data_IF_076865021326
#
_entry.id   IF_076865021326
#
_cell.length_a   1.000
_cell.length_b   1.000
_cell.length_c   1.000
_cell.angle_alpha   90.00
_cell.angle_beta   90.00
_cell.angle_gamma   90.00
#
_symmetry.space_group_name_H-M   'P 1'
#
loop_
_entity.id
_entity.type
_entity.pdbx_description
1 polymer ?
#
# COMPACT_ATOMS: atom_id res chain seq x y z
N UNK A 1 3.74 4.40 -3.38
CA UNK A 1 4.47 4.07 -2.32
C UNK A 1 3.87 3.44 -1.82
N UNK A 2 2.77 4.35 -0.75
CA UNK A 2 1.94 3.99 0.58
C UNK A 2 0.09 2.70 -0.29
N UNK A 3 -0.29 3.42 -1.50
CA UNK A 3 -1.04 2.60 -1.92
C UNK A 3 -0.60 1.30 -2.87
N UNK A 4 0.82 1.56 -3.10
CA UNK A 4 1.52 0.69 -3.85
C UNK A 4 1.19 -0.49 -2.80
N UNK A 5 1.76 -0.35 -1.47
CA UNK A 5 2.10 -1.71 -0.40
C UNK A 5 0.48 -1.75 -0.69
N UNK A 6 -0.42 -1.25 -0.21
CA UNK A 6 -1.59 -1.63 0.20
C UNK A 6 -2.28 -2.37 -1.17
N UNK A 7 -1.61 -2.20 -2.80
CA UNK A 7 -2.40 -2.71 -3.27
C UNK A 7 -1.49 -4.34 -3.34
N UNK A 8 -0.42 -4.70 -3.06
CA UNK A 8 0.91 -5.46 -3.05
C UNK A 8 0.24 -6.77 -1.71
N UNK A 9 -0.41 -5.93 -0.90
CA UNK A 9 -1.01 -6.34 0.46
C UNK A 9 -2.47 -7.38 0.06
N UNK A 10 -2.99 -6.65 -1.34
CA UNK A 10 -4.68 -7.22 -2.14
C UNK A 10 -5.54 -6.55 -1.06
N UNK A 11 -5.43 -5.06 -1.01
CA UNK A 11 -5.76 -4.44 0.24
C UNK A 11 -6.84 -2.86 -0.85
N UNK A 12 -7.82 -2.95 -1.09
CA UNK A 12 -8.18 -1.55 -2.03
C UNK A 12 -8.34 -0.71 -0.73
N UNK A 13 -7.57 1.42 -1.07
CA UNK A 13 -8.32 2.04 0.13
C UNK A 13 -9.64 2.52 -0.31
N UNK A 14 -9.59 2.72 -0.67
CA UNK A 14 -11.37 3.15 -1.55
C UNK A 14 -11.77 4.45 -1.05
N UNK A 15 -11.04 5.45 -0.30
CA UNK A 15 -11.18 6.27 0.10
C UNK A 15 -10.10 7.72 0.36
N UNK A 16 -9.31 7.57 -1.14
CA UNK A 16 -8.48 8.61 -1.11
C UNK A 16 -8.80 10.18 -1.17
N UNK A 17 -8.78 10.59 -0.36
CA UNK A 17 -9.22 12.48 -0.26
C UNK A 17 -8.03 13.30 0.40
N UNK A 18 -7.46 13.81 -0.12
CA UNK A 18 -6.18 14.85 0.38
C UNK A 18 -6.31 15.90 1.34
N UNK A 19 -7.67 16.17 1.91
CA UNK A 19 -7.74 16.63 3.01
C UNK A 19 -8.04 16.16 4.17
N UNK A 20 -8.29 15.04 4.23
CA UNK A 20 -8.94 14.13 5.53
C UNK A 20 -8.24 13.10 5.49
N UNK A 21 -7.33 12.76 4.57
CA UNK A 21 -7.31 11.35 4.75
C UNK A 21 -5.57 11.09 4.35
N UNK A 22 -5.09 12.32 3.90
CA UNK A 22 -3.50 12.22 3.59
C UNK A 22 -3.27 13.26 4.70
N UNK A 23 -2.29 13.08 5.69
CA UNK A 23 -1.89 13.72 7.03
C UNK A 23 -0.07 13.57 6.51
N UNK A 24 0.50 14.78 7.31
CA UNK A 24 1.74 14.90 7.30
C UNK A 24 2.26 13.80 8.55
N UNK A 25 3.43 13.87 8.81
CA UNK A 25 4.29 13.01 10.08
C UNK A 25 4.75 13.97 10.81
N UNK A 26 5.87 14.13 11.81
CA UNK A 26 6.80 14.90 12.35
C UNK A 26 7.56 15.61 11.41
N UNK A 27 8.03 14.32 10.61
CA UNK A 27 9.50 14.51 9.70
C UNK A 27 8.56 15.13 8.04
N UNK A 28 7.24 15.88 7.74
CA UNK A 28 7.26 16.04 6.63
C UNK A 28 6.35 15.46 5.92
N UNK A 29 6.84 13.70 6.05
CA UNK A 29 6.28 12.74 5.06
C UNK A 29 5.15 12.37 5.62
N UNK A 30 4.37 11.97 4.03
CA UNK A 30 2.80 11.48 3.95
C UNK A 30 2.45 10.26 4.39
N UNK A 31 1.31 10.40 5.37
CA UNK A 31 0.65 9.06 5.52
C UNK A 31 -0.61 8.95 5.18
N UNK A 32 -1.36 7.75 4.95
CA UNK A 32 -2.59 7.67 4.88
C UNK A 32 -3.17 7.18 6.21
N UNK A 33 -4.09 7.40 6.45
CA UNK A 33 -5.19 7.61 7.62
C UNK A 33 -6.55 7.39 7.57
N UNK A 34 -7.16 6.73 8.42
CA UNK A 34 -8.53 6.39 8.67
C UNK A 34 -8.88 4.92 7.10
N UNK A 35 -8.39 4.04 7.48
CA UNK A 35 -8.98 2.63 7.16
C UNK A 35 -10.52 2.19 7.05
N UNK A 36 -11.48 2.81 7.65
CA UNK A 36 -13.18 2.63 7.73
C UNK A 36 -13.69 2.21 6.53
N UNK A 37 -12.81 2.51 5.27
CA UNK A 37 -13.54 1.91 4.00
C UNK A 37 -12.63 1.38 3.06
N UNK A 38 -11.30 0.49 4.21
CA UNK A 38 -10.46 -0.15 3.12
C UNK A 38 -11.51 -1.50 2.90
N UNK A 39 -10.46 -2.28 2.10
CA UNK A 39 -10.90 -3.46 1.78
C UNK A 39 -10.34 -4.33 1.42
N UNK A 40 -9.99 -5.71 1.94
CA UNK A 40 -9.26 -6.55 1.73
C UNK A 40 -10.13 -7.44 0.40
N UNK A 41 -9.56 -8.05 -0.23
CA UNK A 41 -9.07 -8.03 -2.10
C UNK A 41 -8.72 -9.44 -2.31
N UNK A 42 -8.50 -9.96 -1.22
CA UNK A 42 -7.62 -11.28 -1.62
C UNK A 42 -7.91 -12.70 -2.32
N UNK A 43 -9.01 -12.90 -1.95
CA UNK A 43 -10.25 -13.56 -2.25
C UNK A 43 -11.29 -13.66 -2.56
N UNK A 44 -10.88 -11.88 -3.54
CA UNK A 44 -12.31 -11.71 -3.99
C UNK A 44 -11.54 -10.77 -5.51
N UNK A 45 -11.82 -11.04 -6.84
CA UNK A 45 -11.02 -10.15 -7.63
C UNK A 45 -11.94 -8.37 -7.86
N UNK A 46 -13.56 -8.33 -7.47
CA UNK A 46 -14.43 -7.31 -8.01
C UNK A 46 -15.42 -7.60 -6.66
N UNK A 47 -15.98 -6.26 -6.42
CA UNK A 47 -16.31 -5.53 -5.31
C UNK A 47 -17.66 -4.69 -5.46
N UNK A 48 -18.64 -4.73 -5.19
CA UNK A 48 -19.84 -3.73 -5.37
C UNK A 48 -20.48 -2.39 -5.03
N UNK A 49 -19.47 -2.69 -3.57
CA UNK A 49 -20.53 -1.49 -2.48
C UNK A 49 -19.78 -0.56 -3.16
N UNK A 50 -20.93 1.08 -2.99
CA UNK A 50 -20.76 2.44 -3.32
C UNK A 50 -20.07 2.83 -2.28
N UNK A 51 -18.83 3.30 -1.48
CA UNK A 51 -18.36 3.97 -1.07
C UNK A 51 -17.66 5.14 -1.09
N UNK A 52 -17.52 5.98 -0.25
CA UNK A 52 -15.80 7.00 -0.11
C UNK A 52 -16.68 7.82 -0.70
N UNK A 53 -15.78 9.14 -0.84
CA UNK A 53 -16.25 10.80 -1.17
C UNK A 53 -16.48 10.56 -2.81
N UNK A 54 -18.19 11.07 -3.14
CA UNK A 54 -18.25 11.16 -4.47
C UNK A 54 -17.37 11.73 -5.59
N UNK A 55 -16.70 12.84 -5.00
CA UNK A 55 -15.86 13.68 -6.22
C UNK A 55 -15.03 12.65 -6.34
N UNK A 56 -14.14 11.78 -5.57
CA UNK A 56 -13.03 11.31 -6.02
C UNK A 56 -13.24 9.29 -6.28
N UNK A 57 -14.50 9.47 -6.02
CA UNK A 57 -15.86 7.74 -6.95
C UNK A 57 -15.03 7.38 -8.58
N UNK A 58 -14.28 6.36 -8.90
CA UNK A 58 -14.48 5.96 -10.50
C UNK A 58 -15.72 5.84 -10.79
N UNK A 59 -15.70 5.95 -11.96
CA UNK A 59 -17.03 5.90 -12.70
C UNK A 59 -17.40 4.58 -12.79
N UNK A 60 -16.63 3.36 -12.72
CA UNK A 60 -17.62 1.91 -13.04
C UNK A 60 -18.18 1.61 -11.20
N UNK A 61 -17.95 2.49 -10.07
CA UNK A 61 -18.37 1.82 -8.96
C UNK A 61 -20.07 2.27 -9.31
N UNK A 62 -20.20 3.63 -10.18
CA UNK A 62 -21.58 3.76 -10.37
C UNK A 62 -22.66 2.84 -11.71
N UNK A 63 -21.62 2.79 -12.35
CA UNK A 63 -22.38 1.48 -13.75
C UNK A 63 -22.58 0.14 -12.66
N UNK A 64 -22.00 -0.11 -11.47
CA UNK A 64 -22.10 -1.35 -10.58
C UNK A 64 -21.53 -2.41 -11.48
N UNK A 65 -20.98 -2.14 -12.58
CA UNK A 65 -19.58 -3.87 -13.07
C UNK A 65 -18.90 -4.41 -12.13
N UNK A 66 -19.01 -3.49 -10.17
CA UNK A 66 -17.64 -4.15 -9.81
C UNK A 66 -16.64 -3.88 -10.17
N UNK A 67 -15.80 -3.65 -9.08
CA UNK A 67 -14.73 -2.71 -9.55
C UNK A 67 -13.40 -3.50 -8.48
N UNK A 68 -12.00 -3.63 -8.84
CA UNK A 68 -11.28 -4.29 -7.70
C UNK A 68 -10.07 -2.67 -7.38
N UNK A 69 -9.15 -3.11 -7.30
CA UNK A 69 -7.96 -1.80 -6.77
C UNK A 69 -7.58 -0.90 -7.59
N UNK A 70 -8.04 -0.91 -8.96
CA UNK A 70 -7.36 -0.18 -9.82
C UNK A 70 -8.52 1.42 -9.68
N UNK A 71 -9.63 1.59 -8.85
CA UNK A 71 -10.20 2.51 -8.38
C UNK A 71 -9.31 3.64 -8.01
N UNK A 72 -8.39 2.76 -7.23
CA UNK A 72 -7.52 3.67 -6.48
C UNK A 72 -6.54 4.83 -7.31
N UNK A 73 -6.36 4.18 -8.37
CA UNK A 73 -5.15 5.10 -9.55
C UNK A 73 -6.31 6.28 -9.87
N UNK A 74 -7.51 6.12 -9.66
CA UNK A 74 -8.57 6.78 -10.69
C UNK A 74 -8.54 8.21 -9.09
N UNK A 75 -8.73 8.07 -8.16
CA UNK A 75 -8.94 8.85 -7.10
C UNK A 75 -7.58 9.60 -6.85
N UNK A 76 -6.33 8.72 -7.08
CA UNK A 76 -5.16 9.60 -7.04
C UNK A 76 -4.98 10.22 -7.80
N UNK A 77 -5.78 10.33 -9.59
CA UNK A 77 -5.95 10.96 -10.48
C UNK A 77 -6.43 12.39 -10.45
N UNK A 78 -7.61 12.05 -9.53
CA UNK A 78 -8.29 13.34 -8.99
C UNK A 78 -7.80 13.93 -8.22
N UNK A 79 -6.73 13.65 -7.44
CA UNK A 79 -6.21 14.21 -6.04
C UNK A 79 -5.01 15.15 -6.49
N UNK A 80 -4.45 14.50 -7.58
CA UNK A 80 -3.31 15.04 -7.82
C UNK A 80 -3.96 16.15 -9.20
N UNK A 81 -4.92 16.10 -9.84
CA UNK A 81 -5.49 17.37 -10.21
C UNK A 81 -5.45 18.28 -9.47
N UNK A 82 -6.37 17.92 -8.43
CA UNK A 82 -7.03 18.97 -7.26
C UNK A 82 -5.38 19.71 -6.92
N UNK A 83 -4.84 19.06 -6.62
CA UNK A 83 -3.46 19.52 -6.16
C UNK A 83 -2.50 20.82 -7.01
N UNK A 84 -2.33 20.24 -8.62
CA UNK A 84 -2.02 21.16 -9.33
C UNK A 84 -2.99 22.26 -10.33
N UNK A 85 -4.22 22.10 -10.29
CA UNK A 85 -5.05 22.75 -10.64
C UNK A 85 -5.58 23.57 -9.44
N UNK A 86 -5.67 23.48 -8.44
CA UNK A 86 -6.47 24.05 -7.20
C UNK A 86 -8.05 24.08 -7.87
N UNK A 87 -8.50 23.06 -8.26
CA UNK A 87 -10.03 22.96 -8.32
C UNK A 87 -10.66 21.44 -8.83
N UNK A 88 -11.62 20.62 -8.55
CA UNK A 88 -11.63 19.38 -9.02
C UNK A 88 -11.77 19.23 -10.46
N UNK A 89 -11.78 17.67 -11.09
CA UNK A 89 -11.60 17.63 -12.76
C UNK A 89 -13.20 18.10 -12.90
N UNK A 90 -14.24 17.04 -12.54
CA UNK A 90 -15.85 16.41 -12.63
C UNK A 90 -16.14 17.41 -11.57
N UNK A 91 -17.41 17.63 -12.21
CA UNK A 91 -18.06 18.49 -11.16
C UNK A 91 -18.23 19.44 -10.09
N UNK A 92 -17.26 20.25 -9.88
CA UNK A 92 -16.43 21.12 -9.12
C UNK A 92 -17.06 22.25 -8.79
N UNK A 93 -18.52 22.88 -9.40
CA UNK A 93 -19.45 23.38 -9.11
C UNK A 93 -20.89 23.35 -8.76
N UNK A 94 -21.04 21.90 -8.12
CA UNK A 94 -21.95 20.98 -8.26
C UNK A 94 -22.09 20.64 -6.46
N UNK A 95 -23.20 20.78 -6.02
CA UNK A 95 -23.08 20.22 -4.66
C UNK A 95 -24.59 18.83 -4.55
N UNK A 96 -25.10 18.77 -5.62
CA UNK A 96 -26.22 18.17 -6.03
C UNK A 96 -25.18 16.34 -6.48
N UNK A 97 -25.14 15.17 -5.81
CA UNK A 97 -24.39 13.92 -5.78
C UNK A 97 -24.53 13.70 -7.47
N UNK A 98 -26.02 13.84 -7.81
CA UNK A 98 -26.54 13.59 -9.32
C UNK A 98 -25.52 14.41 -10.15
N UNK A 99 -25.45 15.41 -10.27
CA UNK A 99 -25.02 16.13 -11.64
C UNK A 99 -23.56 16.12 -10.87
N UNK A 100 -22.71 15.42 -10.13
CA UNK A 100 -21.66 15.36 -10.08
C UNK A 100 -21.22 13.60 -10.73
N UNK A 101 -22.01 12.80 -10.22
CA UNK A 101 -22.26 11.46 -10.54
C UNK A 101 -21.97 11.19 -12.41
N UNK A 102 -22.99 12.43 -13.25
CA UNK A 102 -23.41 12.80 -14.38
C UNK A 102 -21.85 13.27 -14.97
N UNK A 103 -21.36 13.94 -14.55
CA UNK A 103 -20.22 14.89 -14.74
C UNK A 103 -18.62 13.63 -14.77
N UNK A 104 -18.74 13.12 -13.60
CA UNK A 104 -17.74 11.63 -13.82
C UNK A 104 -18.37 10.43 -14.42
N UNK A 105 -18.94 10.27 -14.78
CA UNK A 105 -19.63 9.82 -16.39
C UNK A 105 -19.18 10.03 -18.19
N UNK A 106 -19.74 11.18 -18.24
CA UNK A 106 -20.12 12.19 -19.08
C UNK A 106 -18.92 13.29 -19.34
N UNK A 107 -18.54 13.99 -18.43
CA UNK A 107 -17.52 14.83 -18.90
C UNK A 107 -15.72 14.35 -19.71
N UNK A 108 -15.60 15.37 -20.49
CA UNK A 108 -13.82 14.88 -20.77
C UNK A 108 -13.34 15.94 -19.95
N UNK A 109 -12.49 15.06 -19.64
CA UNK A 109 -11.06 15.65 -18.80
C UNK A 109 -10.76 17.31 -19.26
N UNK A 110 -10.56 17.96 -18.82
CA UNK A 110 -10.12 19.36 -19.45
C UNK A 110 -8.68 20.41 -18.52
N UNK A 111 -8.15 20.96 -18.38
CA UNK A 111 -6.77 21.66 -18.05
C UNK A 111 -7.62 22.81 -17.94
N UNK A 112 -7.12 23.80 -16.96
CA UNK A 112 -7.41 25.31 -16.69
C UNK A 112 -6.14 26.05 -17.38
N UNK A 113 -6.30 26.63 -18.42
CA UNK A 113 -5.51 27.49 -19.64
C UNK A 113 -3.86 27.78 -18.59
N UNK A 114 -3.61 27.65 -17.15
CA UNK A 114 -2.71 28.10 -16.41
C UNK A 114 -1.77 26.69 -16.56
N UNK A 115 -2.44 25.50 -16.30
CA UNK A 115 -1.51 24.97 -16.18
C UNK A 115 -0.90 23.83 -17.88
N UNK A 116 0.24 24.33 -17.80
CA UNK A 116 0.87 24.22 -19.01
C UNK A 116 2.14 22.71 -18.93
N UNK A 117 2.19 22.05 -18.02
CA UNK A 117 2.96 20.76 -18.01
C UNK A 117 2.22 19.65 -18.39
N UNK A 118 2.78 19.26 -19.46
CA UNK A 118 2.37 18.19 -20.76
C UNK A 118 2.48 17.14 -20.06
N UNK A 119 3.68 16.83 -18.96
CA UNK A 119 4.08 15.35 -18.19
C UNK A 119 2.72 15.11 -17.52
N UNK A 120 2.44 16.70 -15.98
CA UNK A 120 1.59 15.85 -15.77
C UNK A 120 0.30 16.08 -16.48
N UNK A 121 -0.21 16.70 -17.20
CA UNK A 121 -1.14 16.44 -17.83
C UNK A 121 -1.87 15.30 -18.40
N UNK A 122 -0.15 14.54 -19.32
CA UNK A 122 -0.04 13.13 -20.00
C UNK A 122 -0.28 12.16 -18.54
N UNK A 123 0.04 12.53 -17.70
CA UNK A 123 -0.10 11.60 -16.51
C UNK A 123 -1.74 11.52 -15.80
N UNK A 124 -2.53 12.26 -15.38
CA UNK A 124 -3.62 12.83 -15.37
C UNK A 124 -4.76 11.89 -16.19
N UNK A 125 -4.44 12.28 -17.18
CA UNK A 125 -5.61 11.80 -18.66
C UNK A 125 -5.40 10.26 -18.59
N UNK A 126 -4.12 9.64 -18.55
CA UNK A 126 -3.78 8.12 -18.05
C UNK A 126 -4.65 7.80 -16.89
N UNK A 127 -4.46 8.21 -15.89
CA UNK A 127 -4.80 8.24 -14.39
C UNK A 127 -6.68 8.41 -14.60
N UNK A 128 -7.35 8.92 -15.66
CA UNK A 128 -8.39 9.56 -15.22
C UNK A 128 -9.18 8.95 -16.27
N UNK A 129 -8.60 8.03 -16.83
CA UNK A 129 -9.12 7.09 -18.33
C UNK A 129 -10.02 6.54 -17.74
N UNK A 130 -11.69 6.63 -18.02
CA UNK A 130 -13.00 6.16 -17.99
C UNK A 130 -13.30 5.12 -17.64
N UNK A 131 -12.56 3.72 -18.34
CA UNK A 131 -12.38 2.47 -19.09
C UNK A 131 -11.67 2.20 -18.35
N UNK A 132 -11.97 1.27 -16.65
CA UNK A 132 -10.55 0.99 -16.35
C UNK A 132 -9.79 -0.42 -16.72
N UNK A 133 -9.86 -1.15 -17.72
CA UNK A 133 -9.10 -1.66 -18.33
C UNK A 133 -7.94 -0.86 -18.88
N UNK A 134 -8.07 -0.13 -20.01
CA UNK A 134 -7.24 0.93 -20.07
C UNK A 134 -6.55 2.03 -19.16
N UNK A 135 -7.02 1.70 -17.71
CA UNK A 135 -6.51 2.99 -16.64
C UNK A 135 -5.04 2.40 -16.57
N UNK A 136 -4.17 3.86 -16.48
CA UNK A 136 -3.28 3.45 -16.12
C UNK A 136 -2.87 2.48 -14.57
N UNK A 137 -2.32 2.08 -14.29
CA UNK A 137 -1.99 0.70 -13.03
C UNK A 137 -2.61 -0.29 -13.21
N UNK A 138 -3.60 -0.60 -14.57
CA UNK A 138 -4.29 -1.54 -14.23
C UNK A 138 -3.71 -2.73 -14.76
N UNK A 139 -2.65 -2.86 -15.63
CA UNK A 139 -1.75 -3.74 -16.38
C UNK A 139 -0.53 -4.06 -15.61
N UNK A 140 0.17 -3.30 -15.39
CA UNK A 140 1.44 -3.12 -14.89
C UNK A 140 1.84 -2.58 -13.14
N UNK A 141 0.47 -2.65 -12.75
CA UNK A 141 0.26 -2.16 -11.37
C UNK A 141 0.83 -0.93 -11.23
N UNK A 142 2.13 -0.33 -10.54
CA UNK A 142 2.72 0.71 -10.09
C UNK A 142 3.81 1.08 -11.57
N UNK A 143 4.73 0.57 -12.03
CA UNK A 143 5.86 0.36 -12.54
C UNK A 143 5.88 1.74 -13.60
N UNK A 144 4.72 1.15 -14.19
CA UNK A 144 4.51 2.40 -15.02
C UNK A 144 3.84 3.64 -14.60
N UNK A 145 2.99 3.51 -13.46
CA UNK A 145 2.97 5.14 -12.67
C UNK A 145 4.14 5.25 -12.29
N UNK A 146 5.24 4.55 -11.52
CA UNK A 146 6.27 5.21 -11.25
C UNK A 146 7.50 5.65 -12.40
N UNK A 147 7.60 4.67 -13.58
CA UNK A 147 8.00 5.26 -14.45
C UNK A 147 7.98 6.56 -15.26
N UNK A 148 6.64 7.18 -15.09
CA UNK A 148 6.49 8.10 -15.82
C UNK A 148 7.37 9.34 -16.12
N UNK A 149 7.11 10.37 -17.43
CA UNK A 149 7.66 11.29 -17.04
C UNK A 149 7.83 12.52 -16.12
N UNK A 150 6.18 12.58 -15.36
CA UNK A 150 6.16 13.41 -14.48
C UNK A 150 7.52 13.19 -13.59
N UNK A 151 7.24 12.11 -12.92
CA UNK A 151 8.54 11.41 -11.49
C UNK A 151 9.75 11.98 -12.02
N UNK A 152 10.29 11.85 -13.16
CA UNK A 152 11.65 11.93 -14.06
C UNK A 152 11.89 13.36 -12.76
N UNK A 153 11.97 13.38 -12.62
CA UNK A 153 12.25 14.95 -11.74
C UNK A 153 13.80 15.13 -12.07
N UNK A 154 14.26 16.47 -12.94
CA UNK A 154 15.67 17.16 -13.55
C UNK A 154 16.64 17.39 -12.44
N UNK A 155 17.13 16.53 -11.49
CA UNK A 155 18.27 17.58 -10.88
C UNK A 155 18.94 16.54 -9.73
N UNK A 156 18.03 15.43 -9.30
CA UNK A 156 18.84 14.52 -8.70
C UNK A 156 19.29 13.23 -8.83
N UNK A 157 20.71 13.04 -8.19
CA UNK A 157 21.34 12.08 -8.14
C UNK A 157 20.44 10.53 -8.02
N UNK A 158 19.39 9.87 -8.37
CA UNK A 158 19.37 8.70 -8.01
C UNK A 158 17.66 8.38 -8.64
N UNK A 159 16.85 7.28 -8.38
CA UNK A 159 15.65 7.15 -8.73
C UNK A 159 14.69 7.99 -7.50
N UNK A 160 13.67 8.89 -7.54
CA UNK A 160 12.80 9.65 -7.01
C UNK A 160 12.34 8.62 -5.94
N UNK A 161 11.83 7.65 -6.19
CA UNK A 161 11.08 6.48 -4.89
C UNK A 161 11.34 6.28 -4.39
N UNK A 162 13.16 5.73 -4.77
CA UNK A 162 14.06 5.29 -3.64
C UNK A 162 14.17 5.82 -2.57
N UNK A 163 14.62 7.69 -3.06
CA UNK A 163 14.96 8.61 -2.47
C UNK A 163 13.35 9.00 -0.89
N UNK A 164 12.19 8.75 -1.90
CA UNK A 164 11.46 9.06 -0.95
C UNK A 164 11.37 8.19 -0.19
N UNK A 165 11.38 6.41 -0.42
CA UNK A 165 11.80 5.52 0.39
C UNK A 165 12.36 5.75 1.62
N UNK A 166 13.62 5.82 1.06
CA UNK A 166 14.87 6.11 2.26
C UNK A 166 15.08 7.57 3.16
N UNK A 167 13.71 8.10 3.10
CA UNK A 167 13.21 8.96 3.57
C UNK A 167 14.48 10.19 3.42
N UNK A 168 14.87 10.37 1.68
CA UNK A 168 16.13 10.94 1.90
C UNK A 168 16.31 12.66 1.49
N UNK A 169 14.75 12.88 0.94
CA UNK A 169 14.45 14.08 0.32
C UNK A 169 14.22 15.20 1.86
N UNK A 170 14.57 16.22 1.36
CA UNK A 170 13.75 17.23 2.74
C UNK A 170 12.22 17.30 1.99
N UNK A 171 11.53 17.63 2.79
CA UNK A 171 10.15 17.44 2.82
C UNK A 171 9.64 19.20 2.36
N UNK A 172 8.69 19.54 1.34
CA UNK A 172 8.93 21.18 1.12
C UNK A 172 7.80 21.63 2.25
N UNK A 173 7.41 21.17 3.22
CA UNK A 173 6.70 21.35 3.98
C UNK A 173 6.59 20.83 5.23
N UNK A 174 7.64 21.21 6.62
CA UNK A 174 7.52 20.61 7.60
C UNK A 174 6.37 21.52 8.73
N UNK A 175 5.86 20.53 9.02
CA UNK A 175 5.07 20.77 9.88
C UNK A 175 5.43 21.88 11.70
N UNK A 176 5.32 22.64 12.19
CA UNK A 176 5.24 23.54 13.07
C UNK A 176 5.51 22.61 14.54
N UNK A 177 5.55 21.21 14.78
CA UNK A 177 5.21 20.44 15.45
C UNK A 177 4.02 19.99 15.79
N UNK A 178 3.73 18.45 16.33
CA UNK A 178 2.14 18.08 16.62
C UNK A 178 1.90 18.61 17.61
N UNK A 179 0.66 19.33 18.05
CA UNK A 179 -0.18 19.57 19.04
C UNK A 179 -1.27 18.17 19.12
N UNK A 180 -0.52 17.11 19.47
CA UNK A 180 -1.51 15.99 19.79
C UNK A 180 -2.35 16.49 20.58
N UNK A 181 -3.82 16.72 20.78
CA UNK A 181 -4.95 16.45 21.64
C UNK A 181 -4.83 15.56 23.06
N UNK A 182 -4.58 16.37 23.88
CA UNK A 182 -3.74 15.44 24.94
C UNK A 182 -4.52 14.26 25.21
N UNK A 183 -4.20 13.46 25.54
CA UNK A 183 -4.51 12.23 25.39
C UNK A 183 -6.05 12.00 26.90
N UNK A 184 -6.50 12.68 27.35
CA UNK A 184 -7.63 13.05 28.13
C UNK A 184 -8.62 13.96 27.37
N UNK A 185 -8.49 14.01 25.87
CA UNK A 185 -9.79 14.29 25.18
C UNK A 185 -10.17 13.39 24.30
N UNK A 186 -9.13 11.90 24.40
CA UNK A 186 -9.95 10.81 23.61
C UNK A 186 -10.95 10.10 24.55
N UNK A 187 -11.77 10.00 24.51
CA UNK A 187 -12.88 9.59 25.27
C UNK A 187 -12.44 8.12 25.45
N UNK A 188 -12.50 7.09 26.52
CA UNK A 188 -11.52 6.33 27.44
C UNK A 188 -12.38 5.03 26.41
N UNK A 189 -12.89 4.79 25.51
CA UNK A 189 -13.64 3.92 25.16
C UNK A 189 -14.12 3.73 23.70
N UNK A 190 -12.89 3.66 22.85
CA UNK A 190 -12.72 2.76 21.42
C UNK A 190 -11.17 3.73 20.86
N UNK A 191 -10.30 3.11 20.52
CA UNK A 191 -9.17 2.70 19.72
C UNK A 191 -8.13 2.34 20.42
N UNK A 192 -7.48 2.48 21.49
CA UNK A 192 -6.46 2.17 22.05
C UNK A 192 -6.32 0.65 22.36
N UNK A 193 -7.52 -0.14 22.72
CA UNK A 193 -7.66 -1.82 23.26
C UNK A 193 -7.72 -2.60 21.68
N UNK A 194 -8.55 -1.80 21.01
CA UNK A 194 -8.55 -2.21 19.10
C UNK A 194 -7.36 -2.97 18.42
N UNK A 195 -6.60 -1.49 18.69
CA UNK A 195 -5.41 -1.58 17.56
C UNK A 195 -3.98 -2.44 18.50
N UNK A 196 -4.43 -2.58 19.66
CA UNK A 196 -3.73 -3.75 20.84
C UNK A 196 -3.83 -4.78 20.49
N UNK A 197 -5.36 -5.28 20.30
CA UNK A 197 -5.81 -6.73 20.55
C UNK A 197 -5.97 -7.31 18.94
N UNK A 198 -6.11 -6.31 18.03
CA UNK A 198 -5.71 -6.56 16.42
C UNK A 198 -4.26 -7.10 16.47
N UNK A 199 -3.24 -6.07 17.15
CA UNK A 199 -1.66 -6.42 16.85
C UNK A 199 -1.48 -7.60 17.42
N UNK A 200 -2.42 -7.54 18.69
CA UNK A 200 -2.09 -9.40 19.60
C UNK A 200 -2.63 -10.30 18.81
N UNK A 201 -3.96 -10.50 18.10
CA UNK A 201 -4.11 -11.42 17.73
C UNK A 201 -3.75 -11.16 16.01
N UNK A 202 -2.87 -10.58 15.55
CA UNK A 202 -2.26 -11.03 14.41
C UNK A 202 -0.85 -11.70 14.45
N UNK A 203 -0.02 -10.85 15.58
CA UNK A 203 0.95 -11.83 16.03
C UNK A 203 0.67 -13.18 16.80
N UNK A 204 -0.71 -13.52 17.23
CA UNK A 204 -1.03 -14.97 17.77
C UNK A 204 -1.04 -15.67 16.60
N UNK A 205 -1.64 -15.34 15.50
CA UNK A 205 -2.05 -16.01 14.62
C UNK A 205 -0.94 -16.31 13.45
N UNK A 206 0.47 -15.81 13.29
CA UNK A 206 1.43 -15.43 12.82
C UNK A 206 2.32 -16.24 13.92
N UNK A 207 2.20 -16.65 14.96
CA UNK A 207 2.88 -17.84 16.06
C UNK A 207 2.28 -19.03 15.58
N UNK A 208 0.93 -19.06 15.18
CA UNK A 208 0.14 -20.40 15.39
C UNK A 208 0.62 -21.01 14.52
N UNK A 209 0.56 -19.89 12.53
CA UNK A 209 1.25 -21.17 11.81
C UNK A 209 2.67 -20.82 11.81
N UNK A 210 3.63 -20.08 12.30
CA UNK A 210 5.04 -20.51 12.55
C UNK A 210 5.20 -22.23 13.36
N UNK A 211 4.35 -22.30 14.09
CA UNK A 211 4.59 -23.34 14.82
C UNK A 211 4.00 -24.83 14.06
N UNK A 212 2.83 -24.55 12.96
CA UNK A 212 2.64 -25.45 12.13
C UNK A 212 3.92 -25.79 11.21
N UNK A 213 4.65 -24.57 10.55
CA UNK A 213 5.21 -25.49 9.60
C UNK A 213 6.50 -25.55 10.23
N UNK A 214 7.01 -25.01 11.53
CA UNK A 214 8.23 -25.77 12.25
C UNK A 214 7.96 -26.97 12.47
N UNK A 215 6.72 -27.97 12.98
CA UNK A 215 6.67 -29.02 13.28
C UNK A 215 6.43 -30.12 11.66
N UNK A 216 6.22 -29.41 10.55
CA UNK A 216 7.18 -30.19 9.30
C UNK A 216 8.54 -30.10 9.30
N UNK A 217 9.25 -28.89 9.34
CA UNK A 217 10.54 -28.54 9.66
C UNK A 217 11.60 -29.31 10.73
N UNK A 218 10.95 -30.16 11.94
CA UNK A 218 11.55 -30.65 12.88
C UNK A 218 10.66 -31.60 13.06
N UNK A 219 10.41 -32.47 12.50
CA UNK A 219 9.01 -33.79 12.10
C UNK A 219 9.46 -34.92 13.69
N UNK A 220 11.19 -34.92 13.58
CA UNK A 220 11.54 -35.42 14.80
C UNK A 220 11.42 -34.97 16.36
N UNK A 221 11.30 -33.54 16.30
CA UNK A 221 11.60 -33.08 17.64
C UNK A 221 12.67 -32.76 18.46
N UNK A 222 13.77 -32.64 17.51
CA UNK A 222 15.14 -32.48 17.80
C UNK A 222 15.39 -30.92 18.63
N UNK A 223 14.39 -29.92 17.92
CA UNK A 223 14.43 -28.63 18.34
C UNK A 223 14.93 -27.46 17.67
N UNK A 224 16.06 -28.37 17.05
CA UNK A 224 16.89 -27.28 16.29
C UNK A 224 17.09 -27.97 14.77
N UNK A 225 16.70 -27.41 13.47
CA UNK A 225 16.91 -27.24 12.14
C UNK A 225 18.34 -26.83 11.55
N UNK A 226 18.71 -27.71 10.44
CA UNK A 226 19.93 -27.59 10.09
C UNK A 226 20.24 -26.35 8.59
N UNK A 227 21.20 -25.50 8.87
CA UNK A 227 20.95 -24.25 8.02
C UNK A 227 20.74 -24.75 6.03
N UNK A 228 21.62 -25.43 6.14
CA UNK A 228 21.46 -25.95 4.71
C UNK A 228 20.43 -27.03 4.55
N UNK A 229 19.67 -27.11 5.06
CA UNK A 229 18.20 -28.33 5.14
C UNK A 229 17.01 -27.09 4.51
N UNK A 230 17.52 -26.17 5.82
CA UNK A 230 16.20 -25.15 5.46
C UNK A 230 16.60 -24.21 3.88
N UNK A 231 17.94 -23.93 3.09
CA UNK A 231 18.07 -23.21 2.09
C UNK A 231 18.04 -23.61 1.24
N UNK A 232 17.66 -25.42 1.26
CA UNK A 232 17.58 -26.45 0.33
C UNK A 232 16.19 -25.97 -0.07
N UNK A 233 15.36 -25.89 1.17
CA UNK A 233 14.01 -26.11 0.87
C UNK A 233 13.33 -24.71 0.40
N UNK A 234 14.02 -23.47 0.92
CA UNK A 234 13.73 -22.51 0.66
C UNK A 234 13.99 -22.33 -1.53
N UNK A 235 15.22 -22.64 -1.60
CA UNK A 235 15.74 -22.67 -3.04
C UNK A 235 14.72 -23.45 -3.87
N UNK A 236 13.99 -24.79 -3.56
CA UNK A 236 13.10 -25.55 -3.99
C UNK A 236 11.47 -24.90 -4.09
N UNK A 237 11.16 -23.89 -3.57
CA UNK A 237 10.38 -22.91 -3.52
C UNK A 237 9.52 -21.78 -3.92
N UNK A 238 8.53 -21.49 -4.78
CA UNK A 238 8.42 -20.37 -6.07
C UNK A 238 8.51 -19.35 -4.54
N UNK A 239 9.38 -18.70 -3.85
CA UNK A 239 9.54 -17.81 -3.08
C UNK A 239 10.33 -17.11 -3.74
N UNK A 240 10.06 -15.49 -4.24
CA UNK A 240 10.70 -14.45 -4.74
C UNK A 240 11.98 -13.96 -4.11
N UNK A 241 12.59 -14.75 -2.97
CA UNK A 241 13.97 -14.41 -2.42
C UNK A 241 14.93 -14.31 -3.19
N UNK A 242 15.84 -13.45 -3.18
CA UNK A 242 17.14 -13.72 -3.90
C UNK A 242 18.52 -14.75 -3.12
N UNK A 243 19.33 -14.87 -3.75
CA UNK A 243 20.46 -15.74 -3.16
C UNK A 243 21.28 -14.85 -2.35
N UNK A 244 21.12 -13.49 -2.06
CA UNK A 244 21.35 -12.71 -1.19
C UNK A 244 20.96 -11.71 -0.06
N UNK A 245 19.20 -12.64 -0.30
CA UNK A 245 18.32 -12.17 0.95
C UNK A 245 18.51 -13.82 1.72
N UNK A 246 18.67 -14.77 0.89
CA UNK A 246 18.92 -15.94 1.26
C UNK A 246 19.71 -16.29 2.63
N UNK A 247 21.21 -15.70 2.01
CA UNK A 247 22.46 -15.77 2.63
C UNK A 247 22.34 -14.88 3.76
N UNK A 248 21.79 -13.70 3.98
CA UNK A 248 21.56 -12.85 4.97
C UNK A 248 20.46 -13.45 5.60
N UNK A 249 19.44 -14.08 5.47
CA UNK A 249 18.90 -15.11 6.46
C UNK A 249 19.21 -15.99 7.24
N UNK A 250 20.26 -16.77 6.26
CA UNK A 250 20.98 -17.69 7.34
C UNK A 250 21.74 -17.20 8.34
N UNK A 251 22.48 -15.96 7.93
CA UNK A 251 23.77 -15.33 8.97
C UNK A 251 23.20 -14.27 10.16
N UNK A 252 21.54 -14.28 9.96
CA UNK A 252 20.51 -13.59 10.89
C UNK A 252 19.83 -14.78 11.85
N UNK A 253 19.50 -15.79 10.81
CA UNK A 253 19.10 -16.93 11.88
C UNK A 253 20.00 -17.77 12.89
N UNK A 254 21.05 -17.97 11.94
CA UNK A 254 22.33 -18.98 12.87
C UNK A 254 23.61 -18.09 12.98
N UNK A 255 23.59 -17.18 14.02
CA UNK A 255 24.70 -16.69 14.20
C UNK A 255 26.08 -17.33 14.36
N UNK A 256 25.63 -18.58 15.22
CA UNK A 256 26.40 -19.66 15.96
C UNK A 256 27.01 -20.47 15.04
N UNK A 257 26.07 -21.21 13.76
CA UNK A 257 26.40 -21.81 12.99
C UNK A 257 26.12 -23.65 13.65
N UNK A 258 24.85 -23.16 15.18
CA UNK A 258 24.57 -23.89 15.97
C UNK A 258 23.22 -24.59 15.12
N UNK A 259 22.58 -23.98 14.32
CA UNK A 259 21.40 -24.67 13.65
C UNK A 259 20.72 -23.53 14.41
N UNK A 260 19.22 -23.79 13.59
CA UNK A 260 18.13 -22.86 13.51
C UNK A 260 17.06 -23.44 15.07
N UNK A 261 16.77 -23.04 15.81
CA UNK A 261 15.65 -22.75 16.97
C UNK A 261 14.60 -22.36 15.98
N UNK A 262 13.54 -22.92 16.82
CA UNK A 262 12.14 -22.33 16.73
C UNK A 262 12.20 -20.66 17.20
N UNK A 263 12.45 -20.62 18.42
CA UNK A 263 13.10 -18.73 18.84
C UNK A 263 13.66 -17.80 17.77
N UNK A 264 14.70 -18.46 17.15
CA UNK A 264 15.47 -17.45 15.68
C UNK A 264 14.72 -17.61 14.42
N UNK A 265 13.67 -18.67 14.85
CA UNK A 265 12.74 -18.71 13.58
C UNK A 265 12.08 -17.80 13.38
N UNK A 266 11.09 -17.69 14.85
CA UNK A 266 10.18 -16.14 15.11
C UNK A 266 10.64 -15.08 14.74
N UNK A 267 12.09 -15.22 15.39
CA UNK A 267 12.55 -13.62 15.21
C UNK A 267 12.86 -13.14 13.86
N UNK A 268 13.24 -14.33 13.26
CA UNK A 268 13.21 -13.84 11.42
C UNK A 268 12.29 -13.53 11.18
N UNK A 269 10.76 -14.12 11.43
CA UNK A 269 9.46 -14.16 10.37
C UNK A 269 9.20 -12.37 11.20
N UNK A 270 9.52 -12.06 12.22
CA UNK A 270 9.38 -10.41 12.81
C UNK A 270 10.28 -9.69 12.20
N UNK A 271 11.32 -9.95 11.42
CA UNK A 271 11.92 -8.77 10.92
C UNK A 271 10.87 -7.82 9.86
N UNK A 272 11.64 -6.61 9.76
CA UNK A 272 10.63 -5.58 8.60
C UNK A 272 10.49 -5.45 7.60
N UNK A 273 11.59 -5.95 6.96
CA UNK A 273 11.63 -6.14 5.68
C UNK A 273 11.82 -7.66 5.19
N UNK A 274 10.63 -8.69 5.31
CA UNK A 274 10.71 -9.66 5.47
C UNK A 274 8.82 -10.24 5.03
N UNK A 275 8.24 -10.59 3.92
CA UNK A 275 6.98 -11.17 4.16
C UNK A 275 6.94 -12.82 4.78
N UNK A 276 6.64 -12.71 5.62
CA UNK A 276 6.57 -13.48 7.10
C UNK A 276 5.45 -14.58 6.37
N UNK A 277 4.11 -13.91 5.91
CA UNK A 277 3.24 -14.89 5.17
C UNK A 277 3.87 -15.11 4.27
N UNK A 278 4.48 -14.79 2.81
CA UNK A 278 4.66 -15.65 1.75
C UNK A 278 5.91 -16.59 2.05
N UNK A 279 7.09 -16.46 3.33
CA UNK A 279 8.24 -17.30 3.97
C UNK A 279 6.89 -18.44 4.12
N UNK A 280 6.30 -18.56 5.45
CA UNK A 280 5.82 -19.50 5.95
C UNK A 280 4.87 -20.11 4.76
N UNK A 281 4.51 -19.77 4.05
CA UNK A 281 3.32 -20.71 2.65
C UNK A 281 4.69 -21.18 1.92
N UNK A 282 5.73 -20.40 1.49
CA UNK A 282 6.30 -21.12 0.72
C UNK A 282 7.13 -22.53 1.61
N UNK A 283 7.41 -22.74 2.93
CA UNK A 283 7.98 -23.26 3.40
C UNK A 283 6.48 -25.00 4.08
N UNK A 284 5.14 -24.76 3.63
CA UNK A 284 4.39 -25.02 3.84
C UNK A 284 3.98 -26.44 2.61
N UNK A 285 4.77 -26.10 1.50
CA UNK A 285 4.63 -27.01 0.03
C UNK A 285 3.07 -26.61 -1.02
#
# INVERSE_FOLDING_TARGET
>A
MLLEALHLAGVAYRDLKPAENVMLDSQGYVKLVDFGLAKDMRDQSKTFTIVGTVYYMAPEIFVGRGYGLEIDFWSLGIMVYEMVCGRLPFGNESAEEDDIIAAVLEETLAFPPKYNDNAGKNLMERLLCKDPAERMGSHDSWQEVKEHKFFKMTGSKGDLFTQILGREMNPPLMPEGEEYSKEAYLSPGRSRRDIEEFADEEKLKLQEHAKAVWKKLDPNGQGVVQTEELVLLLAQTDCDLNRNQIDALVEAVDTKADGITFKTFCAFLEQSDLDAHAVLRALEG
#
